data_IF_428243895428
#
_entry.id   IF_428243895428
#
_cell.length_a   1.000
_cell.length_b   1.000
_cell.length_c   1.000
_cell.angle_alpha   90.00
_cell.angle_beta   90.00
_cell.angle_gamma   90.00
#
_symmetry.space_group_name_H-M   'P 1'
#
loop_
_entity.id
_entity.type
_entity.pdbx_description
1 polymer ?
#
# COMPACT_ATOMS: atom_id res chain seq x y z
N UNK A 1 -45.48 1.07 -14.05
CA UNK A 1 -44.85 1.95 -12.72
C UNK A 1 -43.77 1.75 -12.01
N UNK A 2 -42.44 2.21 -12.59
CA UNK A 2 -41.72 2.47 -12.12
C UNK A 2 -40.83 2.88 -10.82
N UNK A 3 -40.27 2.47 -10.26
CA UNK A 3 -39.76 2.75 -8.82
C UNK A 3 -38.12 1.81 -8.81
N UNK A 4 -37.00 2.89 -9.45
CA UNK A 4 -35.82 2.83 -9.45
C UNK A 4 -35.49 2.92 -8.57
N UNK A 5 -33.77 2.33 -8.07
CA UNK A 5 -32.63 2.55 -7.57
C UNK A 5 -32.49 3.33 -6.58
N UNK A 6 -31.96 2.39 -5.01
CA UNK A 6 -31.02 2.85 -4.64
C UNK A 6 -30.69 2.04 -3.56
N UNK A 7 -29.82 1.20 -3.61
CA UNK A 7 -28.65 0.70 -2.67
C UNK A 7 -27.33 -0.07 -3.39
N UNK A 8 -26.71 0.37 -4.63
CA UNK A 8 -25.27 0.14 -4.80
C UNK A 8 -24.15 1.03 -4.18
N UNK A 9 -24.65 1.52 -2.95
CA UNK A 9 -23.18 2.44 -2.45
C UNK A 9 -22.61 1.63 -1.49
N UNK A 10 -21.88 0.89 -2.11
CA UNK A 10 -20.92 0.00 -1.65
C UNK A 10 -19.39 -0.30 -2.32
N UNK A 11 -19.19 0.49 -3.15
CA UNK A 11 -17.85 0.43 -3.94
C UNK A 11 -17.25 0.48 -2.87
N UNK A 12 -16.61 -0.74 -2.20
CA UNK A 12 -15.35 -1.10 -1.58
C UNK A 12 -14.82 -1.97 -2.24
N UNK A 13 -13.51 -2.10 -1.48
CA UNK A 13 -12.70 -3.76 -1.98
C UNK A 13 -13.69 -4.93 -1.83
N UNK A 14 -14.87 -5.03 -2.38
CA UNK A 14 -15.82 -6.15 -2.30
C UNK A 14 -14.96 -7.59 -2.37
N UNK A 15 -13.97 -7.90 -3.05
CA UNK A 15 -13.18 -8.91 -3.26
C UNK A 15 -11.66 -8.51 -2.54
N UNK A 16 -11.13 -10.05 -2.13
CA UNK A 16 -9.43 -9.86 -1.96
C UNK A 16 -9.08 -9.61 -3.10
N UNK A 17 -7.69 -8.77 -2.87
CA UNK A 17 -6.74 -7.90 -4.29
C UNK A 17 -5.33 -8.38 -4.13
N UNK A 18 -4.40 -8.42 -5.39
CA UNK A 18 -3.38 -8.36 -4.66
C UNK A 18 -2.68 -7.28 -5.52
N UNK A 19 -2.34 -6.14 -4.82
CA UNK A 19 -1.74 -5.10 -5.12
C UNK A 19 0.45 -5.29 -5.63
N UNK A 20 0.53 -4.93 -6.56
CA UNK A 20 1.90 -4.49 -7.13
C UNK A 20 2.37 -2.95 -7.40
N UNK A 21 3.67 -2.64 -6.78
CA UNK A 21 3.97 -1.34 -6.75
C UNK A 21 5.23 -1.34 -7.21
N UNK A 22 5.54 -0.31 -8.22
CA UNK A 22 7.16 -0.12 -8.52
C UNK A 22 7.27 1.05 -8.33
N UNK A 23 8.22 1.46 -7.91
CA UNK A 23 8.59 2.90 -7.13
C UNK A 23 10.23 3.46 -7.08
N UNK A 24 10.51 4.51 -6.30
CA UNK A 24 11.83 4.86 -5.78
C UNK A 24 11.77 5.16 -4.42
N UNK A 25 12.66 4.51 -3.88
CA UNK A 25 12.79 4.42 -2.05
C UNK A 25 13.69 5.96 -1.77
N UNK A 26 13.67 6.28 -0.94
CA UNK A 26 14.85 7.48 -0.45
C UNK A 26 14.30 8.81 -1.00
N UNK A 27 13.25 9.23 -1.15
CA UNK A 27 12.59 10.50 -2.75
C UNK A 27 13.13 11.42 -1.57
N UNK A 28 13.25 11.57 -0.55
CA UNK A 28 13.05 12.91 0.26
C UNK A 28 14.32 13.44 0.97
N UNK A 29 15.49 12.35 0.62
CA UNK A 29 16.88 12.75 1.15
C UNK A 29 17.67 13.44 -0.06
N UNK A 30 17.76 14.80 -0.22
CA UNK A 30 18.52 15.53 -1.72
C UNK A 30 20.24 15.31 -1.71
N UNK A 31 20.74 14.93 -0.68
CA UNK A 31 21.56 14.26 -0.35
C UNK A 31 22.12 12.63 -0.62
N UNK A 32 21.41 12.27 -0.34
CA UNK A 32 21.60 10.30 -0.63
C UNK A 32 20.74 9.88 -2.17
N UNK A 33 21.29 8.86 -2.10
CA UNK A 33 21.04 8.13 -3.41
C UNK A 33 19.43 7.52 -3.54
N UNK A 34 18.60 7.67 -4.58
CA UNK A 34 17.34 6.85 -4.77
C UNK A 34 17.70 5.66 -5.14
N UNK A 35 17.01 4.55 -4.56
CA UNK A 35 16.94 3.12 -4.97
C UNK A 35 15.81 2.56 -5.75
N UNK A 36 15.76 1.41 -6.56
CA UNK A 36 13.93 1.46 -7.06
C UNK A 36 13.38 0.35 -5.66
N UNK A 37 12.34 0.31 -6.23
CA UNK A 37 11.54 -0.31 -5.14
C UNK A 37 10.10 -1.04 -5.44
N UNK A 38 9.89 -2.14 -5.27
CA UNK A 38 9.19 -2.96 -5.78
C UNK A 38 8.24 -3.55 -4.35
N UNK A 39 7.08 -4.05 -4.34
CA UNK A 39 6.23 -3.91 -3.24
C UNK A 39 5.29 -5.02 -4.16
N UNK A 40 4.81 -6.15 -3.02
CA UNK A 40 3.51 -6.78 -3.28
C UNK A 40 3.04 -7.23 -2.28
N UNK A 41 1.47 -6.83 -2.22
CA UNK A 41 0.45 -6.80 -0.91
C UNK A 41 -0.73 -7.68 -1.61
N UNK A 42 -1.10 -8.41 -0.37
CA UNK A 42 -2.47 -9.18 -0.34
C UNK A 42 -3.59 -8.00 0.80
N UNK A 43 -4.62 -7.64 0.07
CA UNK A 43 -5.56 -7.10 0.66
C UNK A 43 -6.72 -7.67 0.85
N UNK A 44 -7.09 -7.95 2.29
CA UNK A 44 -8.66 -8.38 2.64
C UNK A 44 -9.56 -7.68 1.66
N UNK A 45 -10.55 -8.63 1.29
CA UNK A 45 -11.96 -7.37 1.22
C UNK A 45 -12.30 -7.07 2.34
N UNK A 46 -13.51 -5.81 2.29
CA UNK A 46 -13.83 -4.80 2.74
C UNK A 46 -14.70 -5.24 3.90
N UNK A 47 -14.61 -5.70 5.34
CA UNK A 47 -15.57 -6.29 6.19
C UNK A 47 -15.62 -4.68 6.68
N UNK A 48 -17.16 -4.50 6.71
CA UNK A 48 -18.15 -3.27 7.21
C UNK A 48 -17.43 -2.09 7.11
N UNK A 49 -17.53 -1.15 8.02
CA UNK A 49 -17.10 0.12 8.16
C UNK A 49 -15.53 0.37 8.79
N UNK A 50 -14.96 -1.07 9.00
CA UNK A 50 -13.20 -1.13 9.63
C UNK A 50 -12.39 -0.97 8.92
N UNK A 51 -11.43 -0.85 9.33
CA UNK A 51 -9.73 -1.17 9.59
C UNK A 51 -9.85 -2.67 8.69
N UNK A 52 -9.47 -2.41 7.24
CA UNK A 52 -9.24 -3.69 6.41
C UNK A 52 -7.99 -4.46 6.27
N UNK A 53 -7.83 -5.68 7.54
CA UNK A 53 -6.21 -6.33 6.75
C UNK A 53 -5.42 -6.52 5.96
N UNK A 54 -4.26 -6.21 5.65
CA UNK A 54 -3.57 -6.27 4.84
C UNK A 54 -2.04 -7.01 5.17
N UNK A 55 -1.68 -7.37 4.51
CA UNK A 55 -0.01 -7.80 4.54
C UNK A 55 0.40 -7.85 3.28
N UNK A 56 1.87 -7.95 3.04
CA UNK A 56 2.65 -7.67 2.42
C UNK A 56 4.54 -7.44 2.27
N UNK A 57 5.13 -7.28 1.15
CA UNK A 57 6.38 -7.81 1.01
C UNK A 57 7.09 -6.33 0.17
N UNK A 58 8.20 -5.44 0.79
CA UNK A 58 8.52 -4.49 0.15
C UNK A 58 10.27 -5.06 0.01
N UNK A 59 11.12 -4.85 -1.19
CA UNK A 59 12.32 -4.95 -1.42
C UNK A 59 12.93 -3.86 -2.14
N UNK A 60 13.99 -3.51 -2.29
CA UNK A 60 15.02 -2.41 -2.97
C UNK A 60 15.66 -3.04 -4.17
N UNK A 61 16.54 -2.39 -4.41
CA UNK A 61 17.79 -2.82 -5.67
C UNK A 61 18.77 -2.89 -4.84
N UNK A 62 19.09 -2.07 -3.85
CA UNK A 62 19.84 -2.02 -2.45
C UNK A 62 20.44 -3.12 -1.88
N UNK A 63 18.91 -4.29 -2.23
CA UNK A 63 18.95 -5.44 -0.74
C UNK A 63 18.02 -5.14 0.14
N UNK A 64 17.18 -4.47 0.35
CA UNK A 64 16.55 -3.86 1.89
C UNK A 64 15.38 -4.97 1.24
N UNK A 65 14.48 -5.63 2.56
CA UNK A 65 13.42 -6.02 2.60
C UNK A 65 12.51 -5.69 3.89
N UNK A 66 11.75 -5.50 3.28
CA UNK A 66 10.21 -4.94 4.78
C UNK A 66 9.09 -6.06 4.51
N UNK A 67 9.24 -7.05 5.20
CA UNK A 67 7.79 -7.30 5.48
C UNK A 67 7.06 -7.04 6.21
N UNK A 68 5.51 -6.75 6.21
CA UNK A 68 4.77 -6.20 6.80
C UNK A 68 3.27 -6.45 7.14
N UNK A 69 2.30 -6.49 7.80
CA UNK A 69 0.80 -6.52 8.01
C UNK A 69 0.49 -5.54 8.73
N UNK A 70 -0.71 -5.05 8.28
CA UNK A 70 -1.17 -3.74 9.48
C UNK A 70 -2.70 -3.82 8.85
N UNK A 71 -3.32 -2.42 8.51
CA UNK A 71 -4.25 -2.05 8.40
C UNK A 71 -4.75 -1.02 7.17
N UNK A 72 -5.47 -1.24 6.30
CA UNK A 72 -5.66 0.02 5.66
C UNK A 72 -7.10 0.51 5.59
N UNK A 73 -7.53 2.11 5.09
CA UNK A 73 -8.99 2.14 4.80
C UNK A 73 -9.40 2.54 3.37
N UNK A 74 -10.69 2.58 2.88
CA UNK A 74 -10.43 3.00 1.58
C UNK A 74 -11.83 3.97 1.55
N UNK A 75 -11.46 5.25 1.73
CA UNK A 75 -12.06 6.47 1.33
C UNK A 75 -12.71 6.76 0.05
N UNK A 76 -13.80 6.88 -0.07
CA UNK A 76 -14.54 7.01 -1.60
C UNK A 76 -14.83 8.50 -2.02
N UNK A 77 -13.69 9.01 -2.69
CA UNK A 77 -13.82 11.12 -2.76
C UNK A 77 -14.75 10.98 -3.79
N UNK A 78 -14.79 10.13 -4.51
CA UNK A 78 -15.91 9.88 -5.48
C UNK A 78 -16.23 8.65 -5.77
N UNK A 79 -16.94 8.60 -7.67
CA UNK A 79 -16.90 6.54 -7.47
C UNK A 79 -16.02 5.81 -8.29
N UNK A 80 -14.99 7.29 -8.32
CA UNK A 80 -13.93 6.24 -9.13
C UNK A 80 -12.59 6.42 -8.32
N UNK A 81 -12.36 7.59 -7.83
CA UNK A 81 -11.24 8.15 -6.94
C UNK A 81 -11.41 7.72 -5.40
N UNK A 82 -10.27 7.04 -5.28
CA UNK A 82 -10.62 6.08 -3.64
C UNK A 82 -9.56 6.24 -2.67
N UNK A 83 -9.01 7.13 -2.05
CA UNK A 83 -8.04 7.76 -1.25
C UNK A 83 -7.64 6.56 -0.13
N UNK A 84 -6.50 5.68 0.10
CA UNK A 84 -6.52 4.53 1.22
C UNK A 84 -4.91 5.14 1.48
N UNK A 85 -5.25 5.88 3.22
CA UNK A 85 -4.81 5.63 4.30
C UNK A 85 -4.39 4.23 4.71
N UNK A 86 -3.10 4.06 5.52
CA UNK A 86 -2.93 2.78 6.00
C UNK A 86 -1.50 2.69 6.74
N UNK A 87 -1.36 1.95 7.69
CA UNK A 87 -0.72 1.47 8.63
C UNK A 87 -0.13 0.36 8.93
N UNK A 88 0.78 -0.46 8.92
CA UNK A 88 1.86 -1.48 8.94
C UNK A 88 2.77 -1.64 10.38
N UNK A 89 3.36 -2.11 10.90
CA UNK A 89 4.34 -2.55 11.46
C UNK A 89 5.05 -3.78 10.88
N UNK A 90 5.93 -3.74 10.61
CA UNK A 90 6.98 -4.81 9.94
C UNK A 90 8.32 -4.90 10.06
N UNK A 91 9.12 -5.96 9.61
CA UNK A 91 10.45 -6.33 10.09
C UNK A 91 11.19 -6.02 9.00
N UNK A 92 12.18 -5.12 8.93
CA UNK A 92 12.93 -4.48 7.99
C UNK A 92 14.72 -5.29 8.19
N UNK A 93 15.01 -5.76 7.27
CA UNK A 93 16.07 -6.09 6.57
C UNK A 93 17.29 -5.27 5.75
N UNK A 94 17.86 -4.51 6.26
CA UNK A 94 18.55 -3.50 5.00
C UNK A 94 19.48 -3.54 4.20
N UNK A 95 19.93 -5.60 4.16
CA UNK A 95 20.91 -5.19 2.86
C UNK A 95 22.03 -4.29 2.98
N UNK A 96 22.30 -3.57 1.97
CA UNK A 96 23.30 -2.62 1.36
C UNK A 96 22.73 -1.36 1.86
N UNK A 97 21.14 -1.27 1.85
CA UNK A 97 20.36 0.27 1.95
C UNK A 97 20.52 0.46 3.46
N UNK A 98 19.48 1.71 3.32
CA UNK A 98 19.19 2.77 4.22
C UNK A 98 19.21 2.51 5.66
N UNK A 99 20.27 2.80 6.93
CA UNK A 99 19.83 2.13 7.86
C UNK A 99 19.20 3.37 8.75
N UNK A 100 18.02 1.92 9.30
CA UNK A 100 16.84 2.09 10.14
C UNK A 100 17.00 2.21 11.50
N UNK A 101 18.00 2.06 12.11
CA UNK A 101 18.20 1.72 13.18
C UNK A 101 17.86 0.21 13.57
N UNK A 102 16.73 0.22 13.51
CA UNK A 102 15.70 -0.91 14.06
C UNK A 102 15.25 -2.56 12.80
N UNK A 103 15.15 -3.10 13.21
CA UNK A 103 14.82 -4.29 12.37
C UNK A 103 12.73 -4.08 12.73
N UNK A 104 12.33 -3.85 13.63
CA UNK A 104 10.79 -3.14 13.52
C UNK A 104 10.92 -1.96 13.39
N UNK A 105 10.09 -1.91 12.40
CA UNK A 105 9.93 -0.53 11.53
C UNK A 105 8.41 -0.34 11.77
N UNK A 106 7.84 1.33 11.42
CA UNK A 106 6.26 1.33 11.37
C UNK A 106 6.34 2.12 9.21
N UNK A 107 5.45 1.47 8.58
CA UNK A 107 4.86 1.99 7.29
C UNK A 107 3.88 2.71 7.68
N UNK A 108 3.61 3.57 7.10
CA UNK A 108 2.71 4.76 7.03
C UNK A 108 2.63 4.81 5.47
N UNK A 109 1.08 5.05 4.78
CA UNK A 109 1.07 4.91 3.50
C UNK A 109 0.14 5.92 3.52
N UNK A 110 0.40 6.83 2.52
CA UNK A 110 -1.43 7.21 1.48
C UNK A 110 -1.31 7.02 0.04
N UNK A 111 -2.37 6.49 -0.32
CA UNK A 111 -2.68 6.07 -1.77
C UNK A 111 -3.47 6.70 -2.05
N UNK A 112 -3.39 6.94 -3.37
CA UNK A 112 -4.72 7.32 -4.41
C UNK A 112 -4.43 6.53 -5.48
N UNK A 113 -6.12 5.87 -5.88
CA UNK A 113 -6.54 5.58 -7.11
C UNK A 113 -7.40 5.87 -7.67
N UNK A 114 -7.41 5.81 -9.13
CA UNK A 114 -8.79 5.70 -9.80
C UNK A 114 -9.00 4.03 -9.81
N UNK A 115 -10.33 3.58 -9.78
CA UNK A 115 -11.26 2.87 -9.67
C UNK A 115 -11.66 2.40 -11.06
N UNK A 116 -11.52 1.30 -12.12
CA UNK A 116 -12.17 1.17 -13.18
C UNK A 116 -13.31 -0.12 -13.26
N UNK A 117 -14.10 0.09 -14.19
CA UNK A 117 -15.41 -1.08 -14.20
C UNK A 117 -14.90 -2.51 -14.30
N UNK A 118 -13.51 -3.16 -14.38
CA UNK A 118 -13.49 -4.71 -14.22
C UNK A 118 -12.67 -4.56 -12.71
N UNK A 119 -12.89 -3.82 -11.51
CA UNK A 119 -12.78 -4.07 -10.42
C UNK A 119 -11.36 -3.39 -10.08
N UNK A 120 -10.34 -3.01 -11.05
CA UNK A 120 -8.90 -3.11 -11.17
C UNK A 120 -8.81 -1.40 -10.72
N UNK A 121 -7.90 -1.23 -10.21
CA UNK A 121 -7.39 0.39 -9.62
C UNK A 121 -5.74 0.25 -10.19
N UNK A 122 -5.69 1.67 -10.39
CA UNK A 122 -3.91 2.08 -10.85
C UNK A 122 -4.13 3.60 -10.18
N UNK A 123 -3.10 3.94 -8.92
CA UNK A 123 -2.86 4.94 -8.76
C UNK A 123 -1.49 4.98 -8.26
N UNK A 124 -1.29 6.30 -7.51
CA UNK A 124 0.15 6.44 -7.04
C UNK A 124 -0.19 6.24 -5.29
N UNK A 125 1.11 6.18 -4.55
CA UNK A 125 1.31 5.86 -3.30
C UNK A 125 2.59 6.40 -2.59
N UNK A 126 2.52 6.96 -1.36
CA UNK A 126 3.89 7.62 -0.65
C UNK A 126 3.14 7.16 0.12
N UNK A 127 4.85 6.28 1.16
CA UNK A 127 4.93 5.99 2.57
C UNK A 127 6.08 6.95 3.44
N UNK A 128 6.03 6.45 4.62
CA UNK A 128 7.15 6.92 5.34
C UNK A 128 7.59 5.31 6.50
N UNK A 129 8.36 5.02 6.34
CA UNK A 129 9.17 3.89 6.98
C UNK A 129 10.15 4.51 8.03
N UNK A 130 9.20 4.17 9.31
CA UNK A 130 10.52 5.13 10.54
C UNK A 130 9.92 3.68 12.10
N UNK A 131 11.00 3.86 13.18
CA UNK A 131 11.09 3.00 13.78
C UNK A 131 10.38 3.72 14.97
N UNK A 132 9.40 5.10 15.18
CA UNK A 132 8.62 5.78 15.72
C UNK A 132 9.51 6.73 16.67
N UNK A 133 10.93 6.12 16.52
CA UNK A 133 11.61 7.20 17.91
C UNK A 133 11.92 5.85 19.13
N UNK A 134 11.65 4.66 19.05
CA UNK A 134 12.06 3.56 19.80
C UNK A 134 13.50 3.45 20.13
N UNK A 135 14.17 3.87 18.47
CA UNK A 135 15.55 3.80 18.68
C UNK A 135 16.38 4.89 17.90
N UNK A 136 17.41 5.79 18.73
CA UNK A 136 17.85 6.81 17.59
C UNK A 136 19.12 6.29 17.36
N UNK A 137 19.73 6.61 16.00
CA UNK A 137 18.70 7.95 15.41
C UNK A 137 17.96 7.24 14.58
N UNK A 138 16.85 8.51 14.67
CA UNK A 138 15.78 7.54 13.92
C UNK A 138 15.44 8.70 12.67
N UNK A 139 16.14 7.99 11.57
CA UNK A 139 16.42 8.66 10.22
C UNK A 139 15.19 8.64 9.28
N UNK A 140 14.31 7.39 9.27
CA UNK A 140 12.90 7.31 8.37
C UNK A 140 13.40 7.10 7.24
N UNK A 141 12.71 7.11 6.20
CA UNK A 141 13.03 6.68 4.92
C UNK A 141 11.40 6.85 3.66
N UNK A 142 11.58 7.41 3.00
CA UNK A 142 10.12 8.02 2.41
C UNK A 142 10.29 6.92 1.22
N UNK A 143 9.16 6.38 0.06
CA UNK A 143 9.09 6.16 -1.05
C UNK A 143 8.15 6.67 -1.60
N UNK A 144 8.03 6.64 -3.15
CA UNK A 144 7.20 7.51 -3.86
C UNK A 144 6.78 6.30 -4.84
N UNK A 145 5.33 5.22 -5.13
CA UNK A 145 5.63 4.19 -6.19
C UNK A 145 4.25 4.67 -6.79
N UNK A 146 4.03 3.97 -8.07
CA UNK A 146 2.97 3.49 -9.12
C UNK A 146 2.63 2.20 -8.26
N UNK A 147 1.03 2.20 -8.07
CA UNK A 147 0.52 0.83 -7.97
C UNK A 147 -0.50 0.57 -8.64
N UNK A 148 -0.36 -1.14 -8.86
CA UNK A 148 -1.61 -1.20 -9.62
C UNK A 148 -2.84 -2.77 -8.73
N UNK A 149 -3.95 -2.71 -8.72
CA UNK A 149 -4.47 -3.32 -7.55
C UNK A 149 -5.75 -4.06 -8.58
N UNK A 150 -5.67 -5.69 -8.38
CA UNK A 150 -6.15 -6.45 -9.21
C UNK A 150 -7.04 -7.42 -8.26
N UNK A 151 -8.33 -6.96 -8.10
CA UNK A 151 -9.35 -8.46 -7.68
C UNK A 151 -8.64 -9.31 -8.16
N UNK A 152 -8.32 -10.67 -7.27
CA UNK A 152 -7.98 -12.15 -6.80
C UNK A 152 -9.25 -13.07 -7.95
N UNK A 153 -10.62 -12.98 -7.60
CA UNK A 153 -11.22 -13.11 -8.88
C UNK A 153 -10.99 -13.07 -9.99
N UNK A 154 -10.36 -12.43 -10.61
CA UNK A 154 -9.93 -12.03 -11.79
C UNK A 154 -9.26 -12.34 -12.26
N UNK A 155 -8.19 -12.39 -11.64
CA UNK A 155 -7.06 -13.78 -11.51
C UNK A 155 -7.29 -15.06 -11.70
N UNK A 156 -8.46 -15.62 -10.89
CA UNK A 156 -8.42 -16.88 -10.90
C UNK A 156 -9.54 -17.68 -12.25
N UNK A 157 -10.37 -16.64 -12.80
CA UNK A 157 -11.60 -16.84 -13.71
C UNK A 157 -10.25 -16.55 -15.04
N UNK A 158 -9.32 -16.26 -15.44
CA UNK A 158 -8.29 -16.56 -16.57
C UNK A 158 -7.43 -17.70 -16.52
N UNK A 159 -7.67 -19.29 -15.78
CA UNK A 159 -7.36 -20.37 -16.01
C UNK A 159 -8.93 -21.20 -16.02
#
# INVERSE_FOLDING_TARGET
MLILLVTDLALGQNSQSIAISVGKFNVLRINEFTTSEWRVELRSAKRNNVLNPFGGVMFNSDGASLFYMGFLHDFYLTDHIIFTPSFAPGFYSRGNSKDLSLALEFRSQLELTYHFENESRLGISFNHISNGGLRLPNLGVESFALTYILPLSTLLNSF
#
